data_IF_175141487470
#
_entry.id   IF_175141487470
#
_cell.length_a   1.000
_cell.length_b   1.000
_cell.length_c   1.000
_cell.angle_alpha   90.00
_cell.angle_beta   90.00
_cell.angle_gamma   90.00
#
_symmetry.space_group_name_H-M   'P 1'
#
loop_
_entity.id
_entity.type
_entity.pdbx_description
1 polymer ?
#
# COMPACT_ATOMS: atom_id res chain seq x y z
N UNK A 1 -13.95 16.89 17.87
CA UNK A 1 -14.01 15.74 18.73
C UNK A 1 -14.32 14.67 18.50
N UNK A 2 -13.89 13.29 18.51
CA UNK A 2 -14.38 12.60 17.66
C UNK A 2 -15.64 12.05 18.42
N UNK A 3 -16.51 11.39 17.24
CA UNK A 3 -17.79 10.88 17.69
C UNK A 3 -17.42 9.70 18.54
N UNK A 4 -18.34 9.29 19.75
CA UNK A 4 -17.84 7.92 20.80
C UNK A 4 -19.20 6.89 20.43
N UNK A 5 -18.57 5.95 20.20
CA UNK A 5 -19.78 4.85 19.95
C UNK A 5 -20.19 4.82 21.33
N UNK A 6 -21.75 4.73 21.77
CA UNK A 6 -22.59 5.26 22.77
C UNK A 6 -22.93 3.67 23.27
N UNK A 7 -23.22 2.75 22.31
CA UNK A 7 -23.65 1.58 22.09
C UNK A 7 -22.78 0.63 21.38
N UNK A 8 -21.87 -0.13 22.02
CA UNK A 8 -20.65 -0.86 21.52
C UNK A 8 -21.24 -2.35 22.12
N UNK A 9 -21.68 -2.78 20.81
CA UNK A 9 -21.68 -4.54 20.73
C UNK A 9 -21.14 -5.28 21.17
N UNK A 10 -20.98 -6.37 21.70
CA UNK A 10 -19.48 -7.40 22.62
C UNK A 10 -18.31 -7.53 21.19
N UNK A 11 -18.83 -7.58 19.74
CA UNK A 11 -18.03 -7.67 18.66
C UNK A 11 -17.36 -6.48 18.17
N UNK A 12 -18.12 -5.48 18.67
CA UNK A 12 -16.97 -4.12 18.23
C UNK A 12 -16.13 -4.28 18.90
N UNK A 13 -16.13 -4.29 20.39
CA UNK A 13 -15.06 -4.52 21.49
C UNK A 13 -14.22 -5.52 21.30
N UNK A 14 -14.34 -6.76 20.63
CA UNK A 14 -13.84 -7.72 20.02
C UNK A 14 -12.39 -7.46 19.09
N UNK A 15 -13.45 -6.47 18.05
CA UNK A 15 -12.54 -6.10 17.29
C UNK A 15 -11.63 -4.72 17.62
N UNK A 16 -12.01 -3.76 18.09
CA UNK A 16 -11.38 -3.18 18.73
C UNK A 16 -9.82 -3.44 19.87
N UNK A 17 -10.44 -4.46 20.77
CA UNK A 17 -9.26 -5.04 21.36
C UNK A 17 -8.05 -5.90 20.44
N UNK A 18 -8.94 -6.43 19.53
CA UNK A 18 -7.83 -7.25 18.52
C UNK A 18 -6.85 -6.41 17.99
N UNK A 19 -7.25 -5.56 17.40
CA UNK A 19 -6.64 -4.20 16.58
C UNK A 19 -5.34 -3.50 17.78
N UNK A 20 -6.16 -2.95 18.83
CA UNK A 20 -5.36 -2.42 19.89
C UNK A 20 -4.40 -3.42 20.24
N UNK A 21 -4.54 -4.70 20.68
CA UNK A 21 -3.57 -5.67 20.82
C UNK A 21 -2.13 -6.41 20.02
N UNK A 22 -2.70 -6.02 18.75
CA UNK A 22 -1.73 -6.74 17.64
C UNK A 22 -1.72 -5.54 16.55
N UNK A 23 -1.61 -4.53 17.10
CA UNK A 23 -1.55 -3.32 15.59
C UNK A 23 -0.78 -1.65 16.63
N UNK A 24 -0.90 -1.53 17.98
CA UNK A 24 -1.10 -0.79 18.71
C UNK A 24 0.79 -0.10 18.55
N UNK A 25 0.74 1.30 18.68
CA UNK A 25 2.24 2.10 18.61
C UNK A 25 2.45 1.80 20.12
N UNK A 26 3.60 3.07 20.67
CA UNK A 26 3.88 3.46 21.36
C UNK A 26 3.28 4.98 21.92
N UNK A 27 2.64 5.30 22.91
CA UNK A 27 2.12 6.29 23.51
C UNK A 27 2.77 6.93 24.83
N UNK A 28 4.01 6.61 24.82
CA UNK A 28 4.46 7.12 26.34
C UNK A 28 4.81 6.41 26.89
N UNK A 29 5.44 6.62 28.41
CA UNK A 29 5.58 5.40 29.35
C UNK A 29 4.51 5.09 30.24
N UNK A 30 4.22 3.70 30.14
CA UNK A 30 2.74 3.27 30.39
C UNK A 30 2.76 2.22 28.92
N UNK A 31 2.87 2.90 28.20
CA UNK A 31 2.06 2.19 26.84
C UNK A 31 2.77 1.91 25.53
N UNK A 32 3.43 0.50 25.95
CA UNK A 32 4.51 0.34 25.07
C UNK A 32 3.76 -0.48 23.68
N UNK A 33 3.89 -0.20 22.26
CA UNK A 33 3.33 -1.10 21.46
C UNK A 33 4.35 -2.41 21.08
N UNK A 34 3.34 -3.27 20.39
CA UNK A 34 3.68 -4.19 19.70
C UNK A 34 5.35 -4.32 19.32
N UNK A 35 5.54 -5.68 19.26
CA UNK A 35 7.11 -5.93 19.04
C UNK A 35 7.32 -6.20 17.47
N UNK A 36 6.04 -6.32 16.65
CA UNK A 36 6.05 -6.54 14.84
C UNK A 36 6.49 -5.52 14.00
N UNK A 37 6.88 -4.56 14.67
CA UNK A 37 6.72 -2.87 13.91
C UNK A 37 8.31 -2.27 14.14
N UNK A 38 8.75 -1.39 13.09
CA UNK A 38 10.11 -0.95 12.81
C UNK A 38 9.99 0.11 14.11
N UNK A 39 9.66 0.53 14.93
CA UNK A 39 9.62 1.55 15.81
C UNK A 39 8.15 1.89 16.81
N UNK A 40 8.31 2.75 17.51
CA UNK A 40 6.96 3.19 18.12
C UNK A 40 5.79 3.79 17.23
N UNK A 41 6.06 4.39 16.38
CA UNK A 41 5.24 5.53 15.75
C UNK A 41 5.09 4.51 14.47
N UNK A 42 5.19 3.42 14.02
CA UNK A 42 5.63 2.71 13.15
C UNK A 42 3.93 2.03 12.67
N UNK A 43 3.88 1.28 11.91
CA UNK A 43 2.61 0.37 11.53
C UNK A 43 2.78 -0.80 10.87
N UNK A 44 2.08 -1.92 11.41
CA UNK A 44 2.06 -3.05 10.93
C UNK A 44 1.10 -3.14 9.96
N UNK A 45 1.53 -3.40 8.91
CA UNK A 45 0.53 -4.15 7.66
C UNK A 45 0.49 -5.34 7.34
N UNK A 46 -0.48 -5.40 6.61
CA UNK A 46 -0.94 -6.77 5.98
C UNK A 46 -0.87 -7.27 4.50
N UNK A 47 -0.24 -7.75 4.32
CA UNK A 47 0.15 -8.29 2.93
C UNK A 47 0.30 -9.11 2.59
N UNK A 48 -0.96 -9.82 1.32
CA UNK A 48 -1.09 -11.23 0.70
C UNK A 48 -2.19 -11.49 -0.35
N UNK A 49 -2.24 -12.69 -0.99
CA UNK A 49 -2.90 -13.31 -2.02
C UNK A 49 -4.06 -14.02 -0.83
N UNK A 50 -5.01 -13.82 -1.41
CA UNK A 50 -6.62 -14.45 -1.22
C UNK A 50 -6.54 -14.94 -2.80
N UNK A 51 -7.23 -16.30 -2.50
CA UNK A 51 -7.58 -16.79 -3.60
C UNK A 51 -9.36 -16.28 -3.64
N UNK A 52 -9.55 -16.93 -4.80
CA UNK A 52 -11.75 -16.49 -5.10
C UNK A 52 -12.25 -17.40 -4.04
N UNK A 53 -13.41 -16.79 -3.69
CA UNK A 53 -14.46 -17.10 -2.47
C UNK A 53 -13.98 -16.23 -1.19
N UNK A 54 -13.64 -15.18 -1.03
CA UNK A 54 -13.75 -14.07 -0.20
C UNK A 54 -12.93 -14.56 1.05
N UNK A 55 -13.50 -14.16 2.40
CA UNK A 55 -12.85 -13.87 3.24
C UNK A 55 -12.39 -15.87 3.81
N UNK A 56 -13.14 -16.47 3.64
CA UNK A 56 -13.07 -18.27 4.20
C UNK A 56 -12.20 -18.80 3.47
N UNK A 57 -11.97 -18.53 2.10
CA UNK A 57 -10.80 -19.21 0.97
C UNK A 57 -9.72 -18.15 1.41
N UNK A 58 -9.61 -17.07 1.87
CA UNK A 58 -8.48 -16.46 2.38
C UNK A 58 -7.64 -17.03 3.54
N UNK A 59 -8.76 -17.34 4.47
CA UNK A 59 -8.36 -17.49 6.05
C UNK A 59 -7.92 -19.21 5.79
N UNK A 60 -8.25 -20.19 5.36
CA UNK A 60 -7.90 -21.17 5.30
C UNK A 60 -7.00 -21.38 4.19
N UNK A 61 -6.42 -20.16 3.09
CA UNK A 61 -5.15 -20.29 2.32
C UNK A 61 -3.98 -20.01 3.14
N UNK A 62 -4.40 -18.68 4.15
CA UNK A 62 -3.31 -18.46 4.95
C UNK A 62 -2.65 -19.18 5.80
N UNK A 63 -3.93 -20.24 6.36
CA UNK A 63 -3.42 -21.23 7.74
C UNK A 63 -2.73 -22.35 7.37
N UNK A 64 -3.06 -22.63 5.19
CA UNK A 64 -2.31 -23.85 4.89
C UNK A 64 -0.90 -23.46 4.74
N UNK A 65 -0.51 -22.49 3.92
CA UNK A 65 0.65 -21.80 3.82
C UNK A 65 1.41 -21.41 5.05
N UNK A 66 0.53 -21.13 5.92
CA UNK A 66 1.72 -20.97 7.39
C UNK A 66 2.04 -22.01 7.76
N UNK A 67 1.24 -23.14 8.00
CA UNK A 67 1.82 -24.17 8.33
C UNK A 67 3.06 -24.88 7.56
N UNK A 68 2.78 -24.87 5.86
CA UNK A 68 4.07 -25.12 4.91
C UNK A 68 5.42 -24.45 5.25
N UNK A 69 5.49 -22.98 5.22
CA UNK A 69 6.42 -22.40 5.63
C UNK A 69 7.14 -22.18 7.36
N UNK A 70 6.29 -23.23 7.98
CA UNK A 70 6.91 -23.16 9.09
C UNK A 70 8.35 -23.22 9.25
N UNK A 71 8.87 -24.53 8.65
CA UNK A 71 9.87 -24.83 9.21
C UNK A 71 11.04 -23.75 8.52
N UNK A 72 10.91 -23.19 7.53
CA UNK A 72 11.55 -21.83 7.01
C UNK A 72 11.56 -21.25 7.93
N UNK A 73 10.33 -20.87 8.66
CA UNK A 73 10.77 -19.41 9.52
C UNK A 73 11.87 -19.67 10.41
N UNK A 74 11.32 -20.75 11.20
CA UNK A 74 12.16 -21.33 12.33
C UNK A 74 13.41 -21.49 11.67
N UNK A 75 13.85 -21.73 10.75
CA UNK A 75 15.07 -21.74 10.16
C UNK A 75 15.95 -20.57 10.45
N UNK A 76 15.13 -18.86 9.66
CA UNK A 76 15.45 -18.19 9.05
C UNK A 76 15.18 -16.90 10.33
N UNK A 77 15.11 -17.42 11.25
CA UNK A 77 14.81 -16.63 12.79
C UNK A 77 14.64 -17.63 14.26
N UNK A 78 16.15 -18.23 14.04
CA UNK A 78 16.25 -19.24 14.65
C UNK A 78 16.19 -18.66 16.66
N UNK A 79 15.84 -17.36 16.42
CA UNK A 79 15.68 -16.94 18.10
C UNK A 79 14.51 -17.32 18.79
N UNK A 80 13.36 -17.73 17.41
CA UNK A 80 11.88 -18.57 18.31
C UNK A 80 12.10 -19.83 18.60
N UNK A 81 11.41 -20.24 19.85
CA UNK A 81 11.19 -21.59 20.14
C UNK A 81 10.84 -22.69 19.11
N UNK A 82 11.41 -23.62 17.96
CA UNK A 82 10.81 -24.34 17.22
C UNK A 82 9.68 -25.56 17.90
N UNK A 83 9.74 -25.74 18.96
CA UNK A 83 8.87 -26.57 19.06
C UNK A 83 8.09 -26.37 20.69
N UNK A 84 6.28 -26.30 20.98
CA UNK A 84 6.06 -25.95 22.04
C UNK A 84 6.57 -24.40 22.59
N UNK A 85 6.37 -23.74 21.88
CA UNK A 85 6.07 -22.07 21.58
C UNK A 85 4.76 -21.39 22.49
N UNK A 86 4.66 -20.35 22.86
CA UNK A 86 3.88 -20.17 23.08
C UNK A 86 3.35 -19.24 21.82
N UNK A 87 2.41 -19.38 21.49
CA UNK A 87 1.73 -19.18 20.29
C UNK A 87 0.67 -18.13 20.81
N UNK A 88 -0.09 -18.31 22.06
CA UNK A 88 -1.50 -17.12 22.23
C UNK A 88 -1.03 -16.55 23.57
N UNK A 89 -0.28 -15.34 23.63
CA UNK A 89 0.61 -14.72 24.46
C UNK A 89 -0.82 -14.18 25.67
N UNK A 90 -1.62 -14.21 25.40
CA UNK A 90 -2.65 -14.19 26.66
C UNK A 90 -3.12 -14.93 27.10
N UNK A 91 -2.25 -16.39 27.02
CA UNK A 91 -2.86 -17.44 28.42
C UNK A 91 -1.89 -16.85 29.10
N UNK A 92 -0.57 -16.45 29.22
CA UNK A 92 0.27 -16.06 30.14
C UNK A 92 -0.07 -14.86 30.71
N UNK A 93 -0.30 -15.21 32.11
CA UNK A 93 -0.58 -14.17 33.07
C UNK A 93 0.63 -12.60 32.80
N UNK A 94 0.08 -11.89 33.17
CA UNK A 94 0.79 -10.50 32.81
C UNK A 94 0.59 -9.14 34.45
N UNK A 95 1.85 -9.00 34.90
CA UNK A 95 1.87 -7.91 35.66
C UNK A 95 1.89 -6.59 35.21
N UNK A 96 2.06 -6.58 34.02
CA UNK A 96 2.73 -4.94 33.35
C UNK A 96 4.38 -4.71 33.66
N UNK A 97 5.12 -5.83 34.28
CA UNK A 97 6.33 -5.79 34.76
C UNK A 97 7.41 -7.32 33.55
N UNK A 98 6.62 -7.95 33.82
CA UNK A 98 7.23 -9.38 33.04
C UNK A 98 7.46 -9.35 31.98
N UNK A 99 8.64 -9.68 30.64
CA UNK A 99 8.48 -9.32 29.77
C UNK A 99 8.73 -11.17 29.56
N UNK A 100 8.44 -11.43 28.20
CA UNK A 100 8.54 -12.69 27.33
C UNK A 100 9.54 -12.24 26.60
N UNK A 101 10.56 -13.10 26.04
CA UNK A 101 11.60 -13.28 25.18
C UNK A 101 11.28 -14.40 23.61
N UNK A 102 11.78 -13.90 22.84
CA UNK A 102 11.54 -14.69 21.39
C UNK A 102 11.75 -16.04 21.89
N UNK A 103 12.60 -16.76 22.48
CA UNK A 103 12.94 -17.87 23.16
C UNK A 103 11.88 -18.66 23.89
N UNK A 104 10.96 -18.23 24.24
CA UNK A 104 9.52 -18.15 24.77
C UNK A 104 8.74 -18.90 23.84
N UNK A 105 8.79 -17.91 22.45
CA UNK A 105 7.48 -17.97 21.93
C UNK A 105 7.13 -18.75 20.77
N UNK A 106 6.34 -19.54 19.79
CA UNK A 106 6.08 -19.46 18.69
C UNK A 106 6.39 -18.74 17.34
N UNK A 107 6.65 -18.45 16.59
CA UNK A 107 7.23 -17.71 15.90
C UNK A 107 5.82 -16.76 14.80
N UNK A 108 4.64 -17.78 14.87
CA UNK A 108 3.14 -16.94 14.74
C UNK A 108 2.32 -16.46 15.97
N UNK A 109 3.26 -16.27 17.48
CA UNK A 109 2.46 -16.07 18.60
C UNK A 109 1.62 -14.47 17.83
N UNK A 110 0.54 -14.18 18.87
CA UNK A 110 -0.48 -13.34 18.46
C UNK A 110 0.03 -12.84 19.84
N UNK A 111 -0.05 -11.71 19.91
CA UNK A 111 0.63 -10.47 20.73
C UNK A 111 -0.55 -9.88 21.09
N UNK A 112 -0.19 -9.74 22.67
CA UNK A 112 -1.08 -8.45 23.45
C UNK A 112 0.18 -7.83 24.58
N UNK A 113 -0.36 -6.35 23.35
CA UNK A 113 0.90 -5.09 23.72
C UNK A 113 0.33 -4.72 24.82
N UNK A 114 -1.11 -4.16 25.36
CA UNK A 114 -1.38 -3.42 26.48
C UNK A 114 -2.29 -4.16 27.41
N UNK A 115 -2.65 -3.86 28.68
CA UNK A 115 -2.88 -4.46 29.83
C UNK A 115 -4.81 -3.60 29.99
N UNK A 116 -5.61 -4.64 29.49
CA UNK A 116 -6.82 -4.36 29.00
C UNK A 116 -7.93 -5.49 29.84
N UNK A 117 -8.76 -4.78 30.60
CA UNK A 117 -9.85 -5.68 31.21
C UNK A 117 -10.93 -5.16 31.36
N UNK A 118 -11.82 -5.94 30.46
CA UNK A 118 -13.20 -5.63 30.02
C UNK A 118 -14.47 -6.00 30.86
N UNK A 119 -15.14 -5.16 31.44
CA UNK A 119 -16.43 -5.75 32.22
C UNK A 119 -17.71 -5.28 31.97
N UNK A 120 -18.63 -5.86 32.02
CA UNK A 120 -20.23 -5.43 31.82
C UNK A 120 -20.78 -4.99 33.34
N UNK A 121 -21.13 -3.80 33.37
CA UNK A 121 -21.85 -2.88 34.49
C UNK A 121 -23.03 -3.14 34.89
N UNK A 122 -24.06 -3.86 33.89
CA UNK A 122 -25.24 -3.90 33.80
C UNK A 122 -25.55 -3.26 32.68
N UNK A 123 -24.89 -2.24 31.93
CA UNK A 123 -25.54 -1.13 31.22
C UNK A 123 -24.73 -0.94 30.08
N UNK A 124 -23.36 -1.46 30.31
CA UNK A 124 -21.96 -1.02 29.02
C UNK A 124 -21.20 -1.93 29.83
N UNK A 125 -20.43 -2.26 27.90
CA UNK A 125 -19.07 -2.49 28.35
C UNK A 125 -17.99 -1.86 28.59
N UNK A 126 -17.34 -1.84 29.99
CA UNK A 126 -16.29 -0.59 29.88
C UNK A 126 -14.69 -1.44 29.87
N UNK A 127 -13.64 -0.62 29.39
CA UNK A 127 -12.97 -0.96 29.51
C UNK A 127 -11.80 -0.14 30.93
N UNK A 128 -11.66 -1.41 31.25
CA UNK A 128 -10.11 -0.87 32.33
C UNK A 128 -8.49 -0.81 31.82
N UNK A 129 -8.14 0.31 32.00
CA UNK A 129 -6.82 0.23 31.26
C UNK A 129 -5.76 0.24 32.85
N UNK A 130 -4.46 -0.64 31.88
CA UNK A 130 -3.37 -0.57 32.99
C UNK A 130 -2.15 -0.42 32.52
N UNK A 131 -1.85 0.57 33.23
CA UNK A 131 0.03 0.72 32.28
C UNK A 131 1.16 -0.34 32.52
N UNK A 132 2.06 -0.88 31.80
CA UNK A 132 3.23 -1.53 32.21
C UNK A 132 4.79 -0.66 32.07
N UNK A 133 5.04 -1.24 32.73
CA UNK A 133 6.84 -0.03 32.76
C UNK A 133 7.56 -0.72 31.76
N UNK A 134 7.60 -1.67 31.11
CA UNK A 134 8.40 -2.62 29.80
C UNK A 134 7.21 -2.86 28.89
N UNK A 135 7.51 -3.24 27.58
CA UNK A 135 7.02 -3.84 26.48
C UNK A 135 6.84 -5.83 27.13
N UNK A 136 5.50 -6.01 26.38
CA UNK A 136 5.44 -7.31 26.96
C UNK A 136 5.95 -8.50 26.11
N UNK A 137 6.64 -8.19 25.15
CA UNK A 137 7.76 -8.99 24.36
C UNK A 137 9.05 -8.16 24.28
N UNK A 138 9.72 -8.76 24.68
CA UNK A 138 11.70 -8.12 24.47
C UNK A 138 12.22 -8.32 23.58
N UNK A 139 11.34 -8.09 22.31
CA UNK A 139 12.73 -8.42 21.13
C UNK A 139 14.09 -7.66 21.22
N UNK A 140 15.26 -8.39 20.79
CA UNK A 140 16.75 -8.41 20.59
C UNK A 140 16.70 -6.57 19.72
N UNK A 141 17.30 -5.62 20.22
CA UNK A 141 17.56 -4.67 19.73
C UNK A 141 18.30 -5.02 18.28
N UNK A 142 17.74 -4.14 17.18
CA UNK A 142 18.29 -3.97 15.71
C UNK A 142 17.22 -4.67 14.66
N UNK A 143 16.47 -5.55 15.37
CA UNK A 143 15.37 -6.09 14.27
C UNK A 143 14.84 -5.44 13.75
N UNK A 144 14.21 -4.15 13.83
CA UNK A 144 13.32 -2.81 13.43
C UNK A 144 12.10 -3.77 13.16
N UNK A 145 11.41 -4.45 13.79
CA UNK A 145 10.37 -5.26 12.86
C UNK A 145 10.17 -5.81 12.19
N UNK A 146 11.83 -6.78 12.12
CA UNK A 146 11.68 -7.78 11.28
C UNK A 146 12.11 -9.18 11.94
N UNK A 147 10.76 -9.38 11.65
CA UNK A 147 10.35 -10.91 13.28
C UNK A 147 9.94 -12.27 12.85
N UNK A 148 10.23 -12.21 11.39
CA UNK A 148 9.39 -13.29 10.72
C UNK A 148 7.61 -13.30 10.22
N UNK A 149 7.37 -11.81 10.45
CA UNK A 149 5.63 -11.75 9.92
C UNK A 149 5.15 -11.97 8.85
N UNK A 150 4.66 -12.72 8.70
CA UNK A 150 4.52 -13.96 7.86
C UNK A 150 3.32 -12.78 5.91
N UNK A 151 2.79 -11.84 7.08
CA UNK A 151 1.94 -10.37 6.21
C UNK A 151 2.68 -9.27 5.97
N UNK A 152 3.98 -8.97 6.63
CA UNK A 152 4.85 -7.96 6.85
C UNK A 152 5.73 -7.94 5.73
N UNK A 153 5.79 -7.06 4.21
CA UNK A 153 7.23 -6.88 3.83
C UNK A 153 8.34 -6.48 4.47
N UNK A 154 9.87 -6.60 3.75
CA UNK A 154 10.71 -6.30 4.93
C UNK A 154 11.70 -5.11 3.90
N UNK A 155 11.97 -4.00 3.84
CA UNK A 155 12.96 -2.71 3.63
C UNK A 155 14.15 -3.55 2.96
N UNK A 156 14.45 -3.56 2.40
CA UNK A 156 15.87 -4.25 2.24
C UNK A 156 16.87 -3.24 2.52
N UNK A 157 16.57 -2.50 2.04
CA UNK A 157 17.86 -1.01 1.98
C UNK A 157 18.34 -0.82 3.47
N UNK A 158 17.35 -0.93 4.52
CA UNK A 158 16.89 -0.47 5.75
C UNK A 158 17.29 -1.89 6.70
N UNK A 159 16.91 -2.86 6.40
CA UNK A 159 16.81 -3.94 7.01
C UNK A 159 15.35 -4.31 8.18
N UNK A 160 14.24 -3.50 7.46
CA UNK A 160 13.76 -2.92 8.46
C UNK A 160 11.91 -3.65 7.91
N UNK A 161 10.99 -4.22 9.29
CA UNK A 161 9.06 -4.10 8.42
C UNK A 161 9.37 -2.70 7.89
N UNK A 162 8.34 -2.89 6.95
CA UNK A 162 7.36 -2.18 6.31
C UNK A 162 6.33 -1.20 7.35
N UNK A 163 6.93 0.25 6.85
CA UNK A 163 6.01 1.48 7.54
C UNK A 163 5.13 1.92 6.78
N UNK A 164 3.70 1.92 6.58
CA UNK A 164 2.74 2.89 5.61
C UNK A 164 2.16 3.95 6.17
N UNK A 165 2.72 5.11 5.98
CA UNK A 165 1.80 6.37 6.40
C UNK A 165 0.59 6.69 5.71
N UNK A 166 -0.17 7.54 5.89
CA UNK A 166 -1.26 8.36 5.93
C UNK A 166 -1.55 8.28 4.66
N UNK A 167 -0.44 8.05 3.41
CA UNK A 167 -1.20 8.07 2.01
C UNK A 167 -1.57 7.25 1.82
N UNK A 168 -1.14 5.98 2.32
CA UNK A 168 -2.14 4.20 2.18
C UNK A 168 -1.19 3.76 1.05
N UNK A 169 -2.42 2.77 0.37
CA UNK A 169 -2.08 1.93 -0.51
C UNK A 169 -1.71 2.75 -1.95
N UNK A 170 -1.30 3.89 -2.63
CA UNK A 170 -1.44 4.51 -4.06
C UNK A 170 -0.61 3.35 -5.03
N UNK A 171 -0.60 3.91 -6.32
CA UNK A 171 -0.11 2.29 -7.14
C UNK A 171 1.23 2.74 -7.52
N UNK A 172 2.05 3.91 -6.79
CA UNK A 172 3.65 4.02 -7.00
C UNK A 172 4.29 3.13 -5.78
N UNK A 173 3.14 3.34 -4.82
CA UNK A 173 3.93 2.37 -3.01
C UNK A 173 3.19 1.03 -3.41
N UNK A 174 2.60 0.89 -4.24
CA UNK A 174 2.05 -0.82 -4.32
C UNK A 174 3.34 -1.28 -5.56
N UNK A 175 3.80 -0.80 -6.21
CA UNK A 175 4.77 -0.59 -7.52
C UNK A 175 5.95 -1.03 -6.45
N UNK A 176 6.66 -0.56 -6.13
CA UNK A 176 7.83 -0.11 -5.38
C UNK A 176 7.66 -1.48 -4.18
N UNK A 177 6.45 -1.92 -3.74
CA UNK A 177 6.51 -3.33 -2.80
C UNK A 177 6.58 -4.31 -3.39
N UNK A 178 6.46 -4.08 -4.97
CA UNK A 178 6.13 -5.27 -5.19
C UNK A 178 7.97 -5.66 -6.51
N UNK A 179 8.27 -4.46 -6.13
CA UNK A 179 9.96 -4.44 -6.56
C UNK A 179 10.85 -5.25 -5.58
N UNK A 180 11.33 -6.59 -5.85
CA UNK A 180 12.38 -7.31 -5.04
C UNK A 180 13.69 -6.60 -5.19
N UNK A 181 13.97 -5.57 -5.66
CA UNK A 181 15.38 -4.89 -4.86
C UNK A 181 15.18 -4.18 -4.07
N UNK A 182 13.45 -3.40 -3.81
CA UNK A 182 13.29 -2.95 -3.05
C UNK A 182 12.99 -3.15 -1.50
N UNK A 183 12.13 -4.17 -2.01
CA UNK A 183 11.56 -5.14 -0.50
C UNK A 183 11.55 -6.92 -0.54
N UNK A 184 11.83 -7.32 0.64
CA UNK A 184 11.51 -8.93 0.52
C UNK A 184 9.88 -8.61 0.88
N UNK A 185 9.46 -9.63 -0.05
CA UNK A 185 7.96 -9.85 0.00
C UNK A 185 7.58 -10.29 0.91
N UNK A 186 6.51 -10.41 1.64
CA UNK A 186 5.85 -10.79 2.91
C UNK A 186 5.62 -12.61 2.31
N UNK A 187 6.25 -13.42 3.21
CA UNK A 187 5.86 -14.99 2.70
C UNK A 187 4.24 -14.89 2.17
N UNK A 188 3.44 -14.87 2.69
CA UNK A 188 2.01 -14.78 2.55
C UNK A 188 1.53 -13.97 1.04
N UNK A 189 2.56 -12.91 0.56
CA UNK A 189 2.40 -12.34 -0.72
C UNK A 189 2.56 -12.97 -2.06
N UNK A 190 3.49 -14.22 -1.63
CA UNK A 190 3.71 -15.01 -2.98
C UNK A 190 2.38 -15.87 -3.36
N UNK A 191 2.54 -16.03 -4.46
CA UNK A 191 1.62 -16.84 -5.10
C UNK A 191 1.60 -18.12 -5.41
N UNK A 192 1.40 -19.39 -5.20
CA UNK A 192 1.48 -20.28 -5.08
C UNK A 192 0.05 -21.74 -6.11
N UNK A 193 0.83 -22.67 -6.45
CA UNK A 193 -0.08 -23.32 -7.30
C UNK A 193 -1.38 -23.67 -6.73
N UNK A 194 -1.32 -23.63 -5.72
CA UNK A 194 -2.61 -24.03 -4.30
C UNK A 194 -3.48 -22.83 -4.65
N UNK A 195 -2.71 -22.08 -4.63
CA UNK A 195 -3.72 -20.68 -4.84
C UNK A 195 -5.23 -20.57 -5.76
N UNK A 196 -5.05 -21.66 -6.86
CA UNK A 196 -6.17 -21.99 -8.05
C UNK A 196 -5.61 -20.98 -9.31
N UNK A 197 -6.32 -20.71 -10.09
CA UNK A 197 -6.28 -20.03 -11.79
C UNK A 197 -7.24 -19.37 -11.90
N UNK A 198 -8.44 -19.42 -10.98
CA UNK A 198 -9.88 -18.49 -11.32
C UNK A 198 -9.90 -16.96 -11.05
N UNK A 199 -8.64 -16.36 -10.72
CA UNK A 199 -8.11 -14.97 -10.60
C UNK A 199 -8.11 -14.98 -9.28
N UNK A 200 -7.28 -13.93 -8.71
CA UNK A 200 -6.48 -13.71 -7.20
C UNK A 200 -6.34 -12.36 -6.54
N UNK A 201 -6.99 -11.88 -5.68
CA UNK A 201 -6.27 -10.95 -5.03
C UNK A 201 -4.78 -9.92 -4.32
N UNK A 202 -4.45 -9.59 -4.53
CA UNK A 202 -3.38 -8.96 -3.66
C UNK A 202 -4.04 -8.01 -3.00
N UNK A 203 -4.07 -8.24 -1.48
CA UNK A 203 -4.57 -7.76 -0.50
C UNK A 203 -3.77 -6.78 0.54
N UNK A 204 -3.92 -5.60 0.34
CA UNK A 204 -3.07 -4.48 1.59
C UNK A 204 -4.07 -3.96 2.08
N UNK A 205 -3.73 -4.38 3.69
CA UNK A 205 -4.21 -3.32 4.44
C UNK A 205 -3.61 -3.01 5.66
N UNK A 206 -4.21 -1.69 6.22
CA UNK A 206 -2.83 -1.17 7.50
C UNK A 206 -3.83 -0.26 7.94
N UNK A 207 -3.25 -0.02 9.80
CA UNK A 207 -4.17 1.07 10.42
C UNK A 207 -2.93 1.84 10.64
N UNK A 208 -2.65 3.22 10.42
CA UNK A 208 -1.93 3.39 9.98
C UNK A 208 -1.98 4.71 11.52
N UNK A 209 -0.63 4.63 12.28
CA UNK A 209 -1.03 5.56 13.65
C UNK A 209 0.24 6.64 13.48
N UNK A 210 0.05 7.79 13.90
CA UNK A 210 1.45 9.08 13.92
C UNK A 210 1.51 9.04 15.53
N UNK A 211 1.76 10.42 15.88
CA UNK A 211 2.46 10.94 17.12
C UNK A 211 1.10 11.27 18.20
N UNK A 212 0.51 10.06 18.52
CA UNK A 212 -0.63 10.13 19.35
C UNK A 212 -1.87 9.85 18.75
N UNK A 213 -1.87 9.49 17.54
CA UNK A 213 -2.68 9.97 16.21
C UNK A 213 -3.32 8.47 15.72
N UNK A 214 -4.20 8.77 15.04
CA UNK A 214 -4.47 7.07 13.89
C UNK A 214 -4.64 7.80 12.29
N UNK A 215 -3.53 7.82 11.52
CA UNK A 215 -3.94 8.40 10.45
C UNK A 215 -4.77 7.66 9.04
N UNK A 216 -5.92 6.78 9.83
CA UNK A 216 -6.45 6.36 9.15
C UNK A 216 -6.54 4.25 9.10
N UNK A 217 -7.56 3.60 8.49
CA UNK A 217 -7.19 2.66 8.50
C UNK A 217 -7.43 2.67 6.31
N UNK A 218 -6.25 2.13 6.04
CA UNK A 218 -6.10 1.74 4.87
C UNK A 218 -6.23 0.54 3.97
N UNK A 219 -7.16 0.10 3.00
CA UNK A 219 -7.16 -1.38 2.55
C UNK A 219 -7.06 -0.75 0.77
N UNK A 220 -5.83 -1.84 0.04
CA UNK A 220 -6.68 -1.81 -1.40
C UNK A 220 -6.37 -3.64 -1.55
N UNK A 221 -7.34 -4.30 -2.63
CA UNK A 221 -7.59 -5.04 -3.03
C UNK A 221 -7.18 -4.98 -4.52
N UNK A 222 -6.36 -5.36 -5.46
CA UNK A 222 -6.36 -5.29 -6.57
C UNK A 222 -6.50 -6.87 -7.00
N UNK A 223 -6.99 -6.72 -8.04
CA UNK A 223 -7.75 -8.31 -8.96
C UNK A 223 -5.97 -8.50 -9.59
N UNK A 224 -5.41 -9.58 -9.68
CA UNK A 224 -4.98 -10.70 -10.21
C UNK A 224 -5.43 -11.29 -11.52
N UNK A 225 -6.36 -11.03 -13.02
CA UNK A 225 -6.86 -11.89 -13.76
C UNK A 225 -6.33 -13.03 -13.71
N UNK A 226 -7.89 -13.95 -13.95
CA UNK A 226 -7.13 -15.44 -14.65
C UNK A 226 -6.09 -15.64 -15.28
N UNK A 227 -5.89 -14.99 -16.25
CA UNK A 227 -5.44 -14.81 -17.56
C UNK A 227 -3.81 -14.62 -17.23
N UNK A 228 -3.82 -13.50 -15.42
CA UNK A 228 -2.47 -12.91 -15.29
C UNK A 228 -1.82 -14.33 -14.24
N UNK A 229 -2.33 -14.92 -13.35
CA UNK A 229 -2.02 -16.24 -12.21
C UNK A 229 -0.93 -16.54 -13.34
N UNK A 230 -0.80 -17.33 -14.15
CA UNK A 230 -0.02 -17.96 -14.30
C UNK A 230 1.94 -17.48 -14.60
N UNK A 231 1.59 -16.28 -15.05
CA UNK A 231 3.19 -15.06 -14.95
C UNK A 231 3.52 -15.35 -13.81
N UNK A 232 2.52 -15.53 -12.69
CA UNK A 232 3.59 -14.77 -11.05
C UNK A 232 4.02 -16.30 -10.71
N UNK A 233 4.03 -17.65 -11.26
CA UNK A 233 4.35 -18.87 -10.91
C UNK A 233 5.56 -19.16 -11.87
N UNK A 234 5.88 -18.26 -12.80
CA UNK A 234 7.13 -18.74 -13.30
C UNK A 234 8.78 -17.95 -12.98
N UNK A 235 9.62 -18.52 -12.55
CA UNK A 235 11.00 -17.75 -12.73
C UNK A 235 11.14 -16.64 -13.40
N UNK A 236 11.24 -16.04 -12.10
CA UNK A 236 11.85 -14.27 -12.39
C UNK A 236 10.74 -13.45 -13.01
N UNK A 237 9.73 -13.81 -12.59
CA UNK A 237 8.38 -13.23 -12.58
C UNK A 237 8.12 -12.05 -11.30
N UNK A 238 9.13 -12.13 -10.30
CA UNK A 238 9.08 -10.88 -9.41
C UNK A 238 9.72 -9.53 -10.41
N UNK A 239 11.24 -9.93 -10.77
CA UNK A 239 12.16 -9.05 -11.42
C UNK A 239 11.68 -8.39 -12.60
N UNK A 240 10.73 -9.19 -13.45
CA UNK A 240 9.77 -8.37 -14.80
C UNK A 240 8.72 -7.86 -14.16
N UNK A 241 7.85 -8.25 -13.44
CA UNK A 241 7.01 -7.33 -12.72
C UNK A 241 7.56 -6.20 -12.08
N UNK A 242 8.61 -6.20 -12.01
CA UNK A 242 9.16 -4.69 -11.15
C UNK A 242 9.62 -3.97 -11.74
N UNK A 243 10.29 -4.37 -13.36
CA UNK A 243 10.83 -3.58 -14.28
C UNK A 243 9.32 -2.79 -14.99
N UNK A 244 8.45 -3.68 -15.47
CA UNK A 244 7.04 -3.35 -16.25
C UNK A 244 6.32 -2.51 -15.58
N UNK A 245 6.14 -2.48 -13.88
CA UNK A 245 5.88 -1.63 -13.20
C UNK A 245 6.46 0.08 -12.54
N UNK A 246 8.04 -0.28 -12.79
CA UNK A 246 8.26 1.05 -12.47
C UNK A 246 8.44 2.07 -14.18
N UNK A 247 8.59 1.44 -15.51
CA UNK A 247 8.35 1.50 -16.47
C UNK A 247 7.18 2.67 -16.56
N UNK A 248 6.05 1.75 -15.79
CA UNK A 248 4.50 1.91 -16.02
C UNK A 248 4.52 3.26 -15.12
N UNK A 249 4.90 3.28 -13.85
CA UNK A 249 5.18 4.47 -12.69
C UNK A 249 5.92 5.93 -13.19
N UNK A 250 6.83 5.30 -14.30
CA UNK A 250 7.86 6.70 -14.65
C UNK A 250 6.98 7.25 -16.07
N UNK A 251 6.39 6.60 -16.77
CA UNK A 251 5.50 7.08 -17.96
C UNK A 251 4.30 7.75 -17.30
N UNK A 252 3.58 7.56 -16.37
CA UNK A 252 2.50 7.86 -15.63
C UNK A 252 2.90 9.40 -15.08
N UNK A 253 4.41 9.69 -14.50
CA UNK A 253 5.09 10.43 -14.01
C UNK A 253 5.53 11.45 -14.76
N UNK A 254 5.80 11.12 -16.29
CA UNK A 254 6.09 11.96 -17.23
C UNK A 254 5.12 12.70 -17.66
N UNK A 255 3.90 11.72 -18.21
CA UNK A 255 2.69 12.03 -18.74
C UNK A 255 2.27 13.40 -17.44
N UNK A 256 1.94 13.25 -16.46
CA UNK A 256 1.81 14.07 -15.06
C UNK A 256 2.56 15.63 -15.24
N UNK A 257 3.89 15.21 -15.57
CA UNK A 257 5.27 16.62 -15.22
C UNK A 257 5.39 16.89 -16.36
N UNK A 258 5.76 16.39 -17.70
CA UNK A 258 6.45 17.02 -18.68
C UNK A 258 5.28 17.02 -19.84
N UNK A 259 3.58 16.55 -19.74
CA UNK A 259 2.85 16.32 -20.84
C UNK A 259 1.89 17.45 -20.24
N UNK A 260 0.61 16.61 -19.04
CA UNK A 260 -0.76 17.84 -18.06
C UNK A 260 -0.01 19.27 -17.44
N UNK A 261 0.86 19.04 -16.64
CA UNK A 261 1.65 20.02 -16.03
C UNK A 261 1.37 21.25 -16.58
N UNK A 262 2.41 21.44 -17.80
CA UNK A 262 2.46 22.29 -18.65
C UNK A 262 1.81 23.11 -18.99
N UNK A 263 0.92 22.13 -20.26
CA UNK A 263 -0.50 23.03 -20.33
C UNK A 263 -1.33 23.36 -19.61
N UNK A 264 -1.51 23.17 -18.41
CA UNK A 264 -2.28 24.02 -17.24
C UNK A 264 -1.61 25.11 -16.84
N UNK A 265 -0.33 24.89 -16.83
CA UNK A 265 0.48 26.07 -16.45
C UNK A 265 -0.26 27.32 -17.43
N UNK A 266 0.57 27.03 -19.01
CA UNK A 266 0.00 27.52 -20.10
C UNK A 266 -1.40 28.35 -19.71
N UNK A 267 -2.57 27.53 -19.81
CA UNK A 267 -4.10 27.60 -19.52
C UNK A 267 -4.25 28.88 -18.16
N UNK A 268 -3.83 28.11 -16.87
CA UNK A 268 -3.77 29.25 -15.84
C UNK A 268 -2.67 30.41 -15.93
N UNK A 269 -2.07 30.73 -16.53
CA UNK A 269 -1.05 31.99 -16.71
C UNK A 269 -1.70 32.64 -18.12
N UNK A 270 -1.95 32.47 -18.79
CA UNK A 270 -3.27 33.14 -20.18
C UNK A 270 -2.02 33.10 -20.83
N UNK A 271 -1.41 32.32 -21.68
CA UNK A 271 -0.37 31.94 -22.75
C UNK A 271 0.77 32.86 -22.61
N UNK A 272 1.24 32.65 -21.52
CA UNK A 272 2.64 34.19 -21.32
C UNK A 272 3.65 33.77 -22.42
N UNK A 273 4.45 34.08 -22.47
CA UNK A 273 5.84 34.34 -23.51
C UNK A 273 6.92 33.04 -22.66
N UNK A 274 6.88 32.78 -21.47
CA UNK A 274 7.54 31.60 -20.48
C UNK A 274 6.71 31.57 -19.60
N UNK A 275 6.61 30.16 -19.28
CA UNK A 275 5.79 29.70 -18.42
C UNK A 275 6.49 29.91 -16.92
N UNK A 276 5.74 29.87 -15.54
CA UNK A 276 6.56 29.99 -14.32
C UNK A 276 6.14 29.14 -14.11
N UNK A 277 6.36 27.80 -13.90
CA UNK A 277 6.18 26.84 -12.63
C UNK A 277 6.52 27.11 -11.55
N UNK A 278 7.30 28.12 -10.94
CA UNK A 278 6.94 28.49 -9.40
C UNK A 278 6.44 29.66 -9.23
N UNK A 279 5.14 29.91 -10.02
CA UNK A 279 4.34 30.73 -9.04
C UNK A 279 3.45 30.13 -8.57
N UNK A 280 2.78 30.09 -7.09
CA UNK A 280 2.69 29.69 -6.17
C UNK A 280 1.03 29.92 -6.28
N UNK A 281 0.06 31.22 -6.94
CA UNK A 281 -0.88 30.92 -7.37
C UNK A 281 -1.43 29.95 -8.39
N UNK A 282 -0.70 29.97 -9.53
CA UNK A 282 -0.82 28.87 -10.35
C UNK A 282 -0.76 27.26 -10.17
N UNK A 283 0.09 26.59 -9.15
CA UNK A 283 0.61 25.77 -8.26
C UNK A 283 -0.49 25.48 -7.59
N UNK A 284 -1.22 26.50 -6.35
CA UNK A 284 -2.46 26.00 -5.98
C UNK A 284 -3.53 25.92 -6.95
N UNK A 285 -3.69 26.04 -8.48
CA UNK A 285 -4.97 26.21 -9.16
C UNK A 285 -4.40 24.97 -10.14
N UNK A 286 -3.50 24.74 -10.09
CA UNK A 286 -2.92 23.23 -10.96
C UNK A 286 -2.85 22.08 -10.02
N UNK A 287 -2.74 21.75 -9.13
CA UNK A 287 -2.41 20.50 -7.75
C UNK A 287 -3.84 20.05 -8.15
N UNK A 288 -4.96 20.57 -7.83
CA UNK A 288 -6.43 19.85 -8.25
C UNK A 288 -6.25 18.69 -8.90
N UNK A 289 -6.06 19.25 -10.05
CA UNK A 289 -6.28 18.75 -11.50
C UNK A 289 -5.44 17.66 -11.65
N UNK A 290 -3.63 17.73 -11.21
CA UNK A 290 -2.85 16.63 -10.98
C UNK A 290 -3.17 15.94 -10.29
N UNK A 291 -3.37 16.09 -9.16
CA UNK A 291 -3.93 14.81 -7.93
C UNK A 291 -5.36 14.46 -8.87
N UNK A 292 -6.12 14.54 -9.23
CA UNK A 292 -7.19 14.61 -10.06
C UNK A 292 -6.11 13.28 -11.26
N UNK A 293 -5.90 13.38 -12.26
CA UNK A 293 -5.04 12.60 -12.95
C UNK A 293 -4.16 11.56 -12.29
N UNK A 294 -3.22 11.62 -11.29
CA UNK A 294 -2.88 10.13 -10.21
C UNK A 294 -3.99 9.47 -9.88
N UNK A 295 -5.02 9.82 -9.38
CA UNK A 295 -6.06 9.02 -8.95
C UNK A 295 -6.69 8.18 -10.24
N UNK A 296 -6.84 9.23 -11.34
CA UNK A 296 -7.66 8.15 -12.73
C UNK A 296 -6.87 6.98 -12.55
N UNK A 297 -5.39 7.08 -13.18
CA UNK A 297 -3.81 6.51 -13.05
C UNK A 297 -4.36 5.44 -11.46
N UNK A 298 -4.46 6.14 -10.73
CA UNK A 298 -4.24 4.53 -9.35
C UNK A 298 -5.22 3.60 -9.90
N UNK A 299 -6.70 3.98 -10.46
CA UNK A 299 -7.85 3.13 -10.48
C UNK A 299 -7.47 2.04 -11.26
N UNK A 300 -6.81 2.25 -12.18
CA UNK A 300 -6.96 0.89 -13.05
C UNK A 300 -5.15 0.53 -13.66
N UNK A 301 -3.81 1.09 -12.66
CA UNK A 301 -2.58 0.88 -13.10
C UNK A 301 -2.55 -0.48 -13.18
N UNK A 302 -3.03 -1.16 -11.82
CA UNK A 302 -2.67 -2.68 -12.16
C UNK A 302 -3.67 -3.56 -13.12
N UNK A 303 -4.47 -2.90 -13.30
CA UNK A 303 -5.36 -3.52 -14.71
C UNK A 303 -4.74 -3.46 -16.04
N UNK A 304 -4.14 -2.65 -16.09
CA UNK A 304 -3.55 -2.65 -17.33
C UNK A 304 -1.84 -3.25 -17.37
N UNK A 305 -1.15 -2.90 -16.10
CA UNK A 305 -0.08 -3.47 -16.04
C UNK A 305 -0.26 -5.51 -16.17
N UNK A 306 -1.50 -5.88 -15.60
CA UNK A 306 -1.60 -7.02 -15.57
C UNK A 306 -1.88 -7.66 -16.89
N UNK A 307 -2.82 -7.17 -17.39
CA UNK A 307 -2.74 -6.97 -19.26
C UNK A 307 -1.69 -7.72 -19.99
N UNK A 308 -0.67 -6.51 -19.51
CA UNK A 308 0.53 -6.23 -20.34
C UNK A 308 1.22 -7.33 -19.76
N UNK A 309 1.26 -8.13 -18.35
CA UNK A 309 2.03 -9.23 -17.87
C UNK A 309 1.81 -10.24 -18.46
N UNK A 310 0.42 -10.30 -19.06
CA UNK A 310 -0.26 -11.58 -19.32
C UNK A 310 0.31 -12.02 -20.82
N UNK A 311 0.58 -11.05 -21.43
CA UNK A 311 1.44 -11.51 -23.16
C UNK A 311 3.00 -11.06 -22.92
N UNK A 312 3.23 -11.24 -21.65
CA UNK A 312 5.04 -11.87 -21.61
C UNK A 312 5.76 -12.10 -22.22
N UNK A 313 4.96 -13.15 -22.91
CA UNK A 313 5.62 -14.29 -23.74
C UNK A 313 5.57 -13.36 -25.28
N UNK A 314 5.11 -12.67 -25.54
CA UNK A 314 4.40 -11.76 -27.12
C UNK A 314 4.50 -10.92 -27.24
N UNK A 315 6.38 -9.97 -27.41
CA UNK A 315 6.88 -8.94 -26.78
C UNK A 315 5.78 -7.56 -27.84
N UNK A 316 5.46 -8.05 -28.90
CA UNK A 316 4.67 -7.07 -29.37
C UNK A 316 3.62 -6.60 -29.24
N UNK A 317 2.37 -7.79 -28.83
CA UNK A 317 1.61 -7.38 -28.02
C UNK A 317 1.41 -6.78 -26.55
N UNK A 318 2.31 -7.12 -25.78
CA UNK A 318 2.80 -6.40 -24.77
C UNK A 318 3.03 -4.76 -25.12
N UNK A 319 3.84 -4.42 -26.07
CA UNK A 319 4.24 -3.65 -26.95
C UNK A 319 2.61 -2.55 -27.13
N UNK A 320 1.83 -3.32 -27.72
CA UNK A 320 0.75 -2.37 -28.20
C UNK A 320 -0.22 -2.11 -27.11
N UNK A 321 -0.27 -2.97 -26.24
CA UNK A 321 -0.66 -2.68 -24.14
C UNK A 321 -0.60 -1.73 -23.94
N UNK A 322 0.66 -1.40 -23.85
CA UNK A 322 1.50 -0.43 -23.75
C UNK A 322 1.02 0.77 -24.51
N UNK A 323 1.19 0.95 -25.60
CA UNK A 323 0.93 2.03 -26.41
C UNK A 323 -0.80 2.31 -26.49
N UNK A 324 -1.35 1.53 -26.16
CA UNK A 324 -3.13 2.24 -25.90
C UNK A 324 -2.87 2.53 -24.25
N UNK A 325 -2.27 2.43 -23.64
CA UNK A 325 -2.38 2.38 -22.12
C UNK A 325 -2.30 4.28 -22.20
N UNK A 326 -0.64 4.24 -23.27
CA UNK A 326 -0.69 5.60 -23.04
C UNK A 326 -1.11 6.64 -23.90
N UNK A 327 -1.74 6.29 -25.00
CA UNK A 327 -2.85 6.95 -25.57
C UNK A 327 -4.03 7.26 -24.36
N UNK A 328 -4.54 6.64 -24.01
CA UNK A 328 -5.22 6.44 -22.61
C UNK A 328 -5.54 7.91 -21.74
N UNK A 329 -3.66 7.61 -21.37
CA UNK A 329 -3.93 8.68 -20.36
C UNK A 329 -3.27 10.05 -21.11
N UNK A 330 -3.25 9.92 -22.23
CA UNK A 330 -3.56 11.42 -22.96
C UNK A 330 -4.35 11.58 -23.08
N UNK A 331 -5.44 11.11 -23.47
CA UNK A 331 -7.08 11.43 -23.85
C UNK A 331 -7.35 11.91 -22.12
N UNK A 332 -7.27 11.05 -21.25
CA UNK A 332 -7.35 11.94 -19.95
C UNK A 332 -7.24 13.15 -19.50
N UNK A 333 -5.41 13.57 -19.99
CA UNK A 333 -4.78 14.24 -19.59
C UNK A 333 -5.53 15.49 -20.36
N UNK A 334 -6.08 15.15 -21.77
CA UNK A 334 -7.25 16.06 -22.58
C UNK A 334 -8.61 16.34 -21.92
N UNK A 335 -8.79 15.10 -21.19
CA UNK A 335 -10.07 15.89 -20.65
C UNK A 335 -10.40 16.55 -19.48
N UNK A 336 -9.07 16.21 -18.47
CA UNK A 336 -8.34 17.35 -17.31
C UNK A 336 -8.10 18.88 -17.69
N UNK A 337 -7.40 18.78 -18.82
CA UNK A 337 -7.27 20.16 -19.59
C UNK A 337 -8.65 21.04 -19.52
N UNK A 338 -9.68 20.00 -20.14
CA UNK A 338 -10.95 20.58 -20.95
C UNK A 338 -11.49 20.91 -19.51
N UNK A 339 -12.39 20.02 -18.58
CA UNK A 339 -11.95 20.48 -17.34
C UNK A 339 -12.00 21.66 -16.58
N UNK A 340 -10.54 22.03 -16.52
CA UNK A 340 -9.87 23.36 -15.89
C UNK A 340 -10.16 24.21 -16.81
N UNK A 341 -10.57 24.56 -17.94
CA UNK A 341 -10.86 25.43 -18.90
C UNK A 341 -12.22 25.68 -18.55
N UNK A 342 -13.03 25.16 -18.57
CA UNK A 342 -14.46 25.11 -18.16
C UNK A 342 -14.43 25.98 -16.63
N UNK A 343 -13.66 25.44 -16.03
CA UNK A 343 -13.92 25.98 -14.84
C UNK A 343 -12.92 27.47 -14.55
N UNK A 344 -12.57 28.24 -15.68
CA UNK A 344 -11.42 29.10 -15.47
C UNK A 344 -12.49 30.60 -15.71
N UNK A 345 -12.98 31.20 -15.01
CA UNK A 345 -13.51 32.75 -15.48
C UNK A 345 -12.94 34.11 -16.59
N UNK A 346 -13.11 33.91 -17.37
CA UNK A 346 -12.06 34.63 -18.85
C UNK A 346 -13.10 34.96 -19.86
N UNK A 347 -12.81 36.48 -20.20
CA UNK A 347 -13.74 37.02 -21.37
C UNK A 347 -13.40 35.85 -22.41
N UNK A 348 -14.28 35.58 -23.21
CA UNK A 348 -14.64 34.99 -23.96
C UNK A 348 -12.91 34.74 -25.34
N UNK A 349 -12.84 35.70 -26.39
CA UNK A 349 -11.53 35.94 -26.84
C UNK A 349 -9.88 35.08 -25.92
N UNK A 350 -9.89 35.56 -24.43
CA UNK A 350 -8.39 35.41 -24.25
C UNK A 350 -8.74 33.71 -23.89
N UNK A 351 -9.92 33.40 -23.51
CA UNK A 351 -10.16 31.92 -23.59
C UNK A 351 -9.78 31.50 -25.01
N UNK A 352 -10.22 31.40 -25.52
CA UNK A 352 -9.89 30.10 -27.40
C UNK A 352 -8.63 30.73 -27.54
N UNK A 353 -7.83 31.63 -26.90
CA UNK A 353 -6.70 31.46 -27.40
C UNK A 353 -5.54 30.16 -26.74
N UNK A 354 -6.03 31.17 -25.05
CA UNK A 354 -5.07 30.17 -24.11
C UNK A 354 -5.65 28.61 -24.30
N UNK A 355 -6.77 28.68 -24.72
CA UNK A 355 -7.51 26.94 -25.05
C UNK A 355 -6.26 26.23 -26.11
N UNK A 356 -6.14 26.64 -27.29
CA UNK A 356 -5.35 26.18 -28.33
C UNK A 356 -4.09 25.96 -28.17
N UNK A 357 -3.27 27.58 -27.57
CA UNK A 357 -2.08 26.89 -26.94
C UNK A 357 -2.10 25.97 -25.76
N UNK A 358 -2.85 25.48 -24.77
CA UNK A 358 -2.45 24.80 -23.73
C UNK A 358 -2.62 23.35 -24.37
N UNK A 359 -3.77 23.42 -25.55
CA UNK A 359 -4.03 21.94 -26.39
C UNK A 359 -2.81 21.74 -26.87
N UNK A 360 -2.12 22.52 -27.41
CA UNK A 360 -0.95 22.51 -28.66
C UNK A 360 0.02 22.00 -27.66
N UNK A 361 0.52 22.57 -26.43
CA UNK A 361 1.26 22.19 -25.46
C UNK A 361 1.39 20.84 -25.44
N UNK A 362 0.06 20.45 -24.66
CA UNK A 362 -0.20 18.89 -23.97
C UNK A 362 0.17 17.56 -25.36
N UNK A 363 -0.18 18.36 -26.48
CA UNK A 363 0.07 17.25 -28.17
C UNK A 363 1.55 17.33 -28.44
N UNK A 364 2.31 18.49 -28.29
CA UNK A 364 4.14 18.81 -28.39
C UNK A 364 4.19 17.67 -27.24
N UNK A 365 4.17 18.07 -26.61
CA UNK A 365 5.01 17.45 -24.88
C UNK A 365 4.45 16.22 -25.08
N UNK A 366 3.58 15.52 -25.52
CA UNK A 366 2.96 14.19 -25.68
C UNK A 366 3.97 13.24 -26.49
N UNK A 367 4.24 14.23 -27.99
CA UNK A 367 4.73 13.31 -29.15
C UNK A 367 6.20 13.57 -28.66
N UNK A 368 7.12 14.47 -28.14
CA UNK A 368 8.38 14.76 -27.80
C UNK A 368 8.19 13.89 -26.70
N UNK A 369 7.74 13.63 -25.78
CA UNK A 369 8.05 12.74 -24.53
C UNK A 369 7.67 10.96 -24.50
N UNK A 370 7.00 10.59 -25.63
CA UNK A 370 6.78 9.37 -26.24
C UNK A 370 6.61 8.74 -27.77
N UNK A 371 7.74 9.86 -27.99
CA UNK A 371 8.07 9.75 -30.00
C UNK A 371 8.66 8.19 -29.90
N UNK A 372 9.12 7.04 -29.38
CA UNK A 372 9.49 5.87 -29.23
C UNK A 372 8.44 5.17 -29.16
N UNK A 373 7.45 5.55 -28.61
CA UNK A 373 6.05 4.80 -28.28
C UNK A 373 5.24 4.70 -29.60
N UNK A 374 5.30 6.07 -30.19
CA UNK A 374 4.49 6.64 -31.00
C UNK A 374 4.74 6.34 -32.59
N UNK A 375 6.02 6.18 -32.75
CA UNK A 375 6.51 5.89 -34.14
C UNK A 375 6.86 4.40 -34.08
N UNK A 376 6.04 3.79 -35.01
CA UNK A 376 5.89 2.27 -35.67
C UNK A 376 7.34 2.21 -36.67
N UNK A 377 7.81 0.55 -36.04
CA UNK A 377 8.77 0.55 -37.26
C UNK A 377 7.76 0.36 -38.45
#
# INVERSE_FOLDING_TARGET
>A
KAARITSAEPDLWLFALLTLQTCEGFLGRGNYGISRMNGGFASRPFVGIAPKGRWGAQIRRDMERLIELRSEIVANYPMYREEGGLGLVWLRPWDGNAQLTPEELDPYYVEICRRVRLNFDGTAIVAHRGASRKPRIAMPEGLNGNTGDPWTPIDRKHSKALTVDGSGFHYRRVAELLDPSRFTPAPLQDVTPGDGSEGLELTLSVTVRGQGETEGYHERRILIPPRAVPFFLHRGAKDRLAEVARDRVTNAATMRTKVLSPALFRLFQNDPDTINFRHPATQAKVEPFLARFDRDVDADFFDHLFEELSEDSNPSAARRLRRAWLMELKARAGDILATAEAGSPLSHVRRYRARAAAQSVLDSAFQNAFESWIRED
#
